data_IF_207661017731
#
_entry.id   IF_207661017731
#
_cell.length_a   1.000
_cell.length_b   1.000
_cell.length_c   1.000
_cell.angle_alpha   90.00
_cell.angle_beta   90.00
_cell.angle_gamma   90.00
#
_symmetry.space_group_name_H-M   'P 1'
#
loop_
_entity.id
_entity.type
_entity.pdbx_description
1 polymer ?
#
# COMPACT_ATOMS: atom_id res chain seq x y z
N UNK A 1 -11.84 -16.57 12.89
CA UNK A 1 -10.03 -15.95 13.35
C UNK A 1 -10.05 -14.89 12.24
N UNK A 2 -9.47 -13.76 13.32
CA UNK A 2 -8.51 -12.61 12.40
C UNK A 2 -7.39 -13.01 12.10
N UNK A 3 -6.84 -12.99 10.94
CA UNK A 3 -6.03 -13.49 10.12
C UNK A 3 -4.85 -12.61 10.26
N UNK A 4 -4.21 -12.95 11.05
CA UNK A 4 -2.94 -12.08 11.23
C UNK A 4 -1.94 -11.32 10.28
N UNK A 5 -1.72 -9.95 10.26
CA UNK A 5 -0.78 -9.31 9.62
C UNK A 5 -0.08 -9.78 8.25
N UNK A 6 0.70 -9.28 7.02
CA UNK A 6 1.30 -9.76 6.47
C UNK A 6 2.77 -8.84 6.81
N UNK A 7 2.73 -8.11 7.28
CA UNK A 7 3.65 -7.25 8.12
C UNK A 7 3.58 -7.14 9.42
N UNK A 8 4.45 -7.19 10.34
CA UNK A 8 4.54 -6.59 12.00
C UNK A 8 5.43 -6.25 11.74
N UNK A 9 5.26 -4.49 12.81
CA UNK A 9 5.59 -3.42 13.00
C UNK A 9 6.64 -3.63 14.42
N UNK A 10 7.66 -3.90 14.66
CA UNK A 10 8.62 -3.97 15.91
C UNK A 10 9.32 -2.43 16.30
N UNK A 11 8.91 -2.16 16.97
CA UNK A 11 9.72 -0.58 17.95
C UNK A 11 11.04 -1.11 17.92
N UNK A 12 12.20 -0.59 17.69
CA UNK A 12 13.30 -0.93 17.53
C UNK A 12 14.42 0.11 17.71
N UNK A 13 13.87 1.12 18.73
CA UNK A 13 14.42 2.49 19.06
C UNK A 13 15.48 2.05 20.03
N UNK A 14 15.72 1.33 20.98
CA UNK A 14 16.80 1.61 22.16
C UNK A 14 17.35 -0.11 21.71
N UNK A 15 17.18 -0.39 20.85
CA UNK A 15 18.38 -1.51 19.71
C UNK A 15 19.33 -1.05 19.29
N UNK A 16 20.36 -1.48 19.52
CA UNK A 16 21.90 -1.27 19.15
C UNK A 16 22.12 -2.77 18.35
N UNK A 17 21.26 -3.73 17.72
CA UNK A 17 21.80 -4.97 17.30
C UNK A 17 21.07 -4.59 16.12
N UNK A 18 20.34 -3.48 15.32
CA UNK A 18 19.79 -2.82 14.28
C UNK A 18 20.35 -2.26 13.70
N UNK A 19 20.58 -1.97 12.40
CA UNK A 19 21.21 -1.15 11.56
C UNK A 19 20.78 0.01 11.54
N UNK A 20 21.75 0.85 11.28
CA UNK A 20 20.81 2.53 11.39
C UNK A 20 20.18 3.02 10.45
N UNK A 21 19.16 3.65 10.42
CA UNK A 21 18.07 3.98 9.06
C UNK A 21 18.60 4.60 7.84
N UNK A 22 18.08 4.02 6.70
CA UNK A 22 18.23 4.75 5.63
C UNK A 22 18.02 6.03 5.61
N UNK A 23 18.43 7.45 4.85
CA UNK A 23 18.70 8.42 4.62
C UNK A 23 18.48 9.66 5.90
N UNK A 24 19.60 9.33 6.78
CA UNK A 24 19.96 10.20 8.13
C UNK A 24 20.37 11.56 7.61
N UNK A 25 20.42 11.41 6.36
CA UNK A 25 20.23 13.34 5.87
C UNK A 25 19.36 13.80 5.53
N UNK A 26 18.15 13.36 5.28
CA UNK A 26 16.37 13.42 5.79
C UNK A 26 16.00 13.79 6.46
N UNK A 27 16.59 12.88 8.14
CA UNK A 27 15.84 12.60 8.90
C UNK A 27 16.54 13.97 9.92
N UNK A 28 18.15 14.30 9.48
CA UNK A 28 18.26 15.39 10.02
C UNK A 28 18.13 16.89 9.73
N UNK A 29 17.39 16.77 8.30
CA UNK A 29 16.80 17.87 8.18
C UNK A 29 15.64 18.06 8.48
N UNK A 30 14.88 17.18 9.01
CA UNK A 30 13.88 17.40 9.92
C UNK A 30 13.70 18.00 11.20
N UNK A 31 14.78 17.26 11.55
CA UNK A 31 15.51 18.22 13.14
C UNK A 31 16.32 19.39 13.11
N UNK A 32 16.80 19.24 11.68
CA UNK A 32 16.97 21.05 12.06
C UNK A 32 15.54 22.08 11.71
N UNK A 33 14.54 21.51 11.69
CA UNK A 33 12.99 22.59 11.66
C UNK A 33 12.61 21.99 12.80
N UNK A 34 12.76 21.75 13.45
CA UNK A 34 12.48 21.15 15.42
C UNK A 34 11.83 20.09 15.07
N UNK A 35 11.72 18.91 14.66
CA UNK A 35 11.02 17.58 14.98
C UNK A 35 11.87 17.00 15.58
N UNK A 36 11.59 16.00 16.55
CA UNK A 36 12.13 15.25 17.36
C UNK A 36 11.69 13.53 16.69
N UNK A 37 13.08 12.91 17.15
CA UNK A 37 12.99 11.22 16.63
C UNK A 37 12.24 10.96 17.99
N UNK A 38 11.22 10.42 17.59
CA UNK A 38 10.54 9.42 19.09
C UNK A 38 9.89 7.91 18.97
N UNK A 39 10.97 7.26 17.34
CA UNK A 39 10.93 5.75 17.70
C UNK A 39 11.71 5.19 16.18
N UNK A 40 12.53 4.15 16.11
CA UNK A 40 12.34 3.21 15.12
C UNK A 40 11.84 1.96 14.71
N UNK A 41 11.25 1.80 13.48
CA UNK A 41 10.67 0.74 13.09
C UNK A 41 10.79 -0.17 12.50
N UNK A 42 10.97 -1.37 12.24
CA UNK A 42 11.18 -2.24 11.89
C UNK A 42 9.97 -3.47 11.15
N UNK A 43 9.52 -2.98 9.92
CA UNK A 43 8.74 -4.09 9.10
C UNK A 43 9.11 -5.17 9.16
N UNK A 44 8.88 -6.37 9.20
CA UNK A 44 8.97 -7.76 8.78
C UNK A 44 7.69 -7.84 8.00
N UNK A 45 8.65 -8.75 6.95
CA UNK A 45 6.97 -9.74 6.17
C UNK A 45 7.14 -10.80 6.52
N UNK A 46 5.87 -11.21 6.56
CA UNK A 46 5.47 -12.63 7.05
C UNK A 46 5.92 -13.45 5.97
N UNK A 47 7.15 -14.89 6.24
CA UNK A 47 7.58 -15.30 5.38
C UNK A 47 8.99 -15.29 5.07
N UNK A 48 9.61 -13.69 6.17
CA UNK A 48 10.74 -13.33 5.57
C UNK A 48 11.36 -12.49 4.78
N UNK A 49 12.03 -11.86 4.73
CA UNK A 49 12.99 -10.63 3.46
C UNK A 49 12.57 -11.34 2.49
N UNK A 50 13.13 -12.81 2.33
CA UNK A 50 13.76 -13.56 1.75
C UNK A 50 12.48 -14.64 0.95
N UNK A 51 11.65 -14.42 1.16
CA UNK A 51 10.52 -15.14 0.70
C UNK A 51 9.28 -13.73 0.15
N UNK A 52 9.35 -12.80 0.65
CA UNK A 52 8.84 -11.70 -0.67
C UNK A 52 9.50 -10.69 -1.36
N UNK A 53 11.56 -11.40 -1.10
CA UNK A 53 12.21 -10.49 -2.56
C UNK A 53 12.20 -12.01 -3.56
N UNK A 54 11.77 -13.27 -3.14
CA UNK A 54 11.84 -14.27 -4.27
C UNK A 54 11.41 -14.16 -5.80
N UNK A 55 10.54 -13.45 -6.02
CA UNK A 55 10.20 -13.50 -7.39
C UNK A 55 10.97 -12.11 -7.66
N UNK A 56 11.83 -11.40 -7.62
CA UNK A 56 12.60 -10.38 -7.98
C UNK A 56 14.08 -10.58 -8.60
N UNK A 57 14.59 -10.02 -9.75
CA UNK A 57 15.85 -10.62 -10.27
C UNK A 57 16.59 -10.16 -9.37
N UNK A 58 17.64 -10.44 -9.30
CA UNK A 58 18.92 -11.47 -8.75
C UNK A 58 20.01 -9.77 -7.97
N UNK A 59 19.77 -8.86 -9.14
CA UNK A 59 20.22 -7.04 -9.06
C UNK A 59 19.68 -6.72 -8.21
N UNK A 60 17.98 -6.54 -8.23
CA UNK A 60 16.77 -6.04 -7.39
C UNK A 60 17.26 -7.17 -5.66
N UNK A 61 16.96 -8.23 -5.84
CA UNK A 61 16.87 -8.77 -4.70
C UNK A 61 18.24 -8.35 -3.34
N UNK A 62 19.60 -8.01 -3.45
CA UNK A 62 20.30 -7.68 -2.99
C UNK A 62 19.78 -6.35 -2.23
N UNK A 63 19.58 -5.23 -3.25
CA UNK A 63 19.70 -3.91 -2.93
C UNK A 63 18.39 -4.39 -1.93
N UNK A 64 16.78 -5.04 -2.08
CA UNK A 64 15.98 -4.83 -1.69
C UNK A 64 16.21 -5.64 -0.08
N UNK A 65 16.99 -6.62 0.30
CA UNK A 65 17.15 -7.31 1.54
C UNK A 65 17.94 -6.30 1.91
N UNK A 66 18.87 -5.76 1.34
CA UNK A 66 19.35 -4.57 2.55
C UNK A 66 18.50 -3.82 2.86
N UNK A 67 18.10 -2.49 2.01
CA UNK A 67 16.81 -1.59 2.27
C UNK A 67 15.60 -1.87 3.16
N UNK A 68 14.99 -3.63 3.00
CA UNK A 68 13.84 -3.93 3.65
C UNK A 68 14.47 -4.23 5.25
N UNK A 69 15.81 -4.73 5.65
CA UNK A 69 16.31 -4.85 6.49
C UNK A 69 16.15 -3.51 7.47
N UNK A 70 16.41 -2.57 6.82
CA UNK A 70 16.30 -1.20 7.30
C UNK A 70 15.46 -0.55 8.14
N UNK A 71 15.68 0.31 9.30
CA UNK A 71 14.17 0.70 9.95
C UNK A 71 13.58 1.77 9.58
N UNK A 72 12.76 2.14 10.04
CA UNK A 72 12.07 3.48 9.48
C UNK A 72 12.33 4.37 10.55
N UNK A 73 12.29 5.39 10.57
CA UNK A 73 12.65 6.90 11.68
C UNK A 73 11.13 7.48 12.25
N UNK A 74 10.24 7.25 12.52
CA UNK A 74 8.99 8.23 13.18
C UNK A 74 9.91 9.28 14.16
N UNK A 75 9.52 10.91 13.13
CA UNK A 75 9.48 12.08 14.06
C UNK A 75 8.66 12.45 14.12
N UNK A 76 8.25 13.43 15.29
CA UNK A 76 7.44 14.35 15.80
C UNK A 76 7.29 15.64 15.83
N UNK A 77 6.58 16.72 15.32
CA UNK A 77 6.92 18.00 15.25
C UNK A 77 6.79 18.35 16.02
N UNK A 78 6.99 19.82 17.04
CA UNK A 78 7.53 20.28 18.39
C UNK A 78 6.22 20.50 18.88
N UNK A 79 4.85 20.71 18.27
CA UNK A 79 3.15 20.98 18.02
C UNK A 79 2.61 20.14 18.78
N UNK A 80 3.24 18.40 18.64
CA UNK A 80 2.77 17.08 18.41
C UNK A 80 1.84 17.04 17.48
N UNK A 81 1.84 17.70 16.46
CA UNK A 81 0.66 17.64 15.27
C UNK A 81 0.98 16.53 14.43
N UNK A 82 2.32 16.58 13.49
CA UNK A 82 2.57 16.04 12.63
C UNK A 82 3.47 14.91 12.74
N UNK A 83 3.08 14.29 12.37
CA UNK A 83 4.20 12.49 12.28
C UNK A 83 4.83 12.36 11.55
N UNK A 84 5.41 12.57 11.27
CA UNK A 84 6.51 12.17 9.65
C UNK A 84 7.45 10.87 10.29
N UNK A 85 6.98 9.68 8.87
CA UNK A 85 7.55 8.69 8.38
C UNK A 85 8.71 8.69 7.60
N UNK A 86 10.22 8.90 7.89
CA UNK A 86 11.17 8.27 6.91
C UNK A 86 11.84 7.05 7.00
N UNK A 87 11.11 6.35 5.60
CA UNK A 87 11.79 5.03 5.79
C UNK A 87 12.90 4.71 3.92
N UNK A 88 13.28 3.68 3.97
CA UNK A 88 13.37 3.32 3.10
C UNK A 88 12.57 2.93 2.16
N UNK A 89 12.68 3.03 0.31
CA UNK A 89 11.68 2.77 -0.61
C UNK A 89 12.89 3.01 -2.06
N UNK A 90 13.25 1.51 -2.27
CA UNK A 90 13.70 0.81 -3.32
C UNK A 90 14.99 2.44 -3.60
N UNK A 91 15.61 2.49 -2.75
CA UNK A 91 17.34 3.22 -3.51
C UNK A 91 16.59 4.73 -3.10
N UNK A 92 15.69 5.44 -2.19
CA UNK A 92 15.54 6.47 -2.29
C UNK A 92 14.12 6.75 -0.99
N UNK A 93 14.50 8.29 -0.68
CA UNK A 93 13.16 8.14 0.85
C UNK A 93 12.20 8.18 0.62
N UNK A 94 11.24 7.32 1.44
CA UNK A 94 10.21 7.65 1.45
C UNK A 94 9.63 8.37 2.60
N UNK A 95 9.05 9.31 2.20
CA UNK A 95 8.74 10.39 3.24
C UNK A 95 7.51 10.73 3.41
N UNK A 96 6.55 10.44 5.02
CA UNK A 96 5.44 10.09 4.56
C UNK A 96 4.86 11.64 6.28
N UNK A 97 4.56 12.33 5.71
CA UNK A 97 3.82 13.39 6.89
C UNK A 97 2.36 13.24 6.69
N UNK A 98 1.73 13.19 8.61
CA UNK A 98 0.69 12.84 8.92
C UNK A 98 -0.34 13.22 9.89
N UNK A 99 -1.37 13.57 9.61
CA UNK A 99 -1.94 14.55 10.92
C UNK A 99 -3.26 13.65 10.94
N UNK A 100 -3.68 13.23 12.23
CA UNK A 100 -4.83 12.85 12.84
C UNK A 100 -6.00 14.01 12.52
N UNK A 101 -7.03 14.08 12.61
CA UNK A 101 -8.53 14.96 12.72
C UNK A 101 -9.21 14.57 13.60
N UNK A 102 -9.84 15.38 14.14
CA UNK A 102 -10.76 15.15 15.47
C UNK A 102 -12.25 14.36 15.22
N UNK A 103 -12.38 14.26 13.51
CA UNK A 103 -13.57 13.19 13.03
C UNK A 103 -13.13 12.45 12.38
N UNK A 104 -11.49 11.39 13.44
CA UNK A 104 -11.07 10.44 13.04
C UNK A 104 -10.81 10.38 11.21
N UNK A 105 -10.55 11.75 10.58
CA UNK A 105 -9.79 11.91 9.48
C UNK A 105 -8.61 11.61 9.43
N UNK A 106 -7.85 11.07 8.38
CA UNK A 106 -6.16 11.22 8.21
C UNK A 106 -5.53 11.84 7.35
N UNK A 107 -5.05 13.18 7.21
CA UNK A 107 -4.32 13.81 6.36
C UNK A 107 -3.04 13.43 5.98
N UNK A 108 -2.75 13.26 5.14
CA UNK A 108 -1.46 12.84 4.97
C UNK A 108 -0.56 13.43 3.51
N UNK A 109 0.84 13.63 3.32
CA UNK A 109 1.20 14.36 2.67
C UNK A 109 3.09 13.21 2.60
N UNK A 110 3.07 13.12 0.92
CA UNK A 110 3.48 11.97 0.61
C UNK A 110 4.86 12.61 -0.29
N UNK A 111 6.06 12.46 -0.12
CA UNK A 111 7.04 12.56 -1.60
C UNK A 111 6.39 12.00 -2.07
N UNK A 112 6.94 12.59 -3.35
CA UNK A 112 7.03 12.39 -4.84
C UNK A 112 8.39 10.90 -4.60
N UNK A 113 7.97 9.67 -5.83
CA UNK A 113 9.01 9.30 -6.03
C UNK A 113 9.74 9.54 -6.85
N UNK A 114 11.26 9.14 -6.79
CA UNK A 114 12.01 9.33 -7.61
C UNK A 114 12.29 8.47 -9.02
N UNK A 115 12.06 7.25 -8.92
CA UNK A 115 11.29 6.34 -9.70
C UNK A 115 10.73 5.09 -9.30
N UNK A 116 9.98 4.75 -10.36
CA UNK A 116 9.12 3.83 -10.35
C UNK A 116 10.36 2.38 -9.58
N UNK A 117 9.73 1.47 -8.43
CA UNK A 117 10.21 0.49 -7.99
C UNK A 117 10.30 -0.73 -9.19
N UNK A 118 11.31 -1.52 -8.95
CA UNK A 118 11.25 -2.74 -9.79
C UNK A 118 10.16 -4.02 -9.62
N UNK A 119 9.40 -4.16 -10.38
CA UNK A 119 8.56 -5.14 -10.15
C UNK A 119 8.91 -6.83 -10.11
N UNK A 120 8.70 -7.34 -9.02
CA UNK A 120 8.47 -8.74 -9.24
C UNK A 120 8.53 -9.55 -11.09
N UNK A 121 9.55 -10.20 -11.10
CA UNK A 121 9.62 -10.97 -12.31
C UNK A 121 7.99 -11.26 -13.56
N UNK A 122 7.34 -11.96 -12.18
CA UNK A 122 5.93 -12.37 -12.51
C UNK A 122 5.17 -11.27 -12.95
N UNK A 123 5.37 -9.94 -12.83
CA UNK A 123 4.24 -8.77 -13.06
C UNK A 123 5.01 -8.07 -13.77
N UNK A 124 6.05 -8.02 -14.35
CA UNK A 124 7.32 -6.92 -15.21
C UNK A 124 6.12 -7.11 -16.78
N UNK A 125 5.62 -7.55 -17.27
CA UNK A 125 4.71 -7.39 -18.14
C UNK A 125 3.34 -6.39 -18.09
N UNK A 126 3.13 -6.00 -16.51
CA UNK A 126 2.30 -5.43 -16.32
C UNK A 126 2.58 -4.07 -16.06
N UNK A 127 4.25 -4.14 -15.87
CA UNK A 127 4.03 -2.61 -15.94
C UNK A 127 4.49 -1.23 -16.55
N UNK A 128 4.17 -1.84 -18.42
CA UNK A 128 3.85 -1.55 -19.09
C UNK A 128 2.62 -0.34 -19.12
N UNK A 129 1.59 -0.66 -18.33
CA UNK A 129 0.63 -0.61 -18.44
C UNK A 129 0.01 0.41 -16.77
N UNK A 130 1.11 0.10 -15.57
CA UNK A 130 0.70 0.73 -14.26
C UNK A 130 1.18 2.53 -14.86
N UNK A 131 0.44 3.15 -14.63
CA UNK A 131 0.86 4.43 -14.36
C UNK A 131 1.46 4.76 -12.96
N UNK A 132 1.80 5.20 -12.65
CA UNK A 132 2.36 5.51 -10.75
C UNK A 132 1.65 7.22 -10.90
N UNK A 133 1.86 7.72 -11.47
CA UNK A 133 0.75 9.12 -11.00
C UNK A 133 -0.13 9.12 -10.39
N UNK A 134 -0.91 8.03 -11.26
CA UNK A 134 -2.31 7.85 -11.59
C UNK A 134 -2.77 6.99 -9.77
N UNK A 135 -1.54 6.11 -9.49
CA UNK A 135 -1.20 5.36 -8.10
C UNK A 135 -1.27 6.62 -6.71
N UNK A 136 -0.28 7.28 -7.02
CA UNK A 136 0.13 8.35 -5.85
C UNK A 136 -1.40 9.72 -5.86
N UNK A 137 -1.40 9.87 -7.01
CA UNK A 137 -2.37 11.11 -7.06
C UNK A 137 -4.16 10.58 -6.94
N UNK A 138 -4.06 9.46 -6.62
CA UNK A 138 -5.47 8.78 -6.29
C UNK A 138 -6.55 9.63 -5.29
N UNK A 139 -8.08 9.49 -5.41
CA UNK A 139 -8.49 10.44 -4.72
C UNK A 139 -8.94 9.63 -3.38
N UNK A 140 -9.06 10.20 -2.49
CA UNK A 140 -9.28 10.27 -1.24
C UNK A 140 -10.13 9.44 -1.11
N UNK A 141 -9.60 8.09 0.30
CA UNK A 141 -10.59 6.83 0.59
C UNK A 141 -11.39 7.90 1.46
N UNK A 142 -12.58 7.31 1.93
CA UNK A 142 -13.47 7.89 2.75
C UNK A 142 -13.04 7.84 4.40
N UNK A 143 -12.58 9.36 4.99
CA UNK A 143 -11.95 9.54 6.21
C UNK A 143 -10.30 9.97 5.68
N UNK A 144 -9.30 9.67 4.92
CA UNK A 144 -8.04 9.87 4.14
C UNK A 144 -8.13 10.78 3.19
N UNK A 145 -7.30 11.95 3.08
CA UNK A 145 -6.62 12.93 2.30
C UNK A 145 -5.70 12.56 1.67
N UNK A 146 -4.85 12.97 1.14
CA UNK A 146 -3.40 12.70 0.53
C UNK A 146 -3.26 13.93 -0.47
N UNK A 147 -1.88 14.21 -0.13
CA UNK A 147 -1.35 15.17 -0.90
C UNK A 147 0.03 14.68 -1.80
N UNK A 148 0.87 14.92 -2.46
CA UNK A 148 2.37 14.59 -2.92
C UNK A 148 2.81 16.00 -3.14
N UNK A 149 3.98 15.74 -2.71
CA UNK A 149 4.67 16.96 -3.83
C UNK A 149 6.09 16.51 -3.76
N UNK A 150 6.63 17.21 -4.68
CA UNK A 150 8.04 17.23 -5.34
C UNK A 150 9.06 17.55 -4.20
N UNK A 151 10.32 16.76 -4.75
CA UNK A 151 11.72 17.68 -3.78
C UNK A 151 11.68 16.50 -2.63
N UNK A 152 13.11 16.99 -1.87
CA UNK A 152 13.13 16.10 -1.05
C UNK A 152 13.59 17.38 0.38
N UNK A 153 13.73 18.58 0.17
CA UNK A 153 13.37 19.43 0.92
C UNK A 153 12.51 19.57 2.31
N UNK A 154 12.58 18.76 3.77
CA UNK A 154 11.68 18.62 4.91
C UNK A 154 10.78 20.25 4.87
N UNK A 155 11.66 21.08 5.13
CA UNK A 155 10.93 22.19 5.39
C UNK A 155 9.37 22.84 4.17
N UNK A 156 9.63 22.13 2.65
CA UNK A 156 8.65 21.91 1.55
C UNK A 156 7.94 21.14 1.53
N UNK A 157 8.14 20.14 1.96
CA UNK A 157 7.67 19.10 2.64
C UNK A 157 6.66 19.24 4.15
N UNK A 158 6.82 19.97 5.22
CA UNK A 158 6.22 20.55 6.14
C UNK A 158 5.17 21.32 5.64
N UNK A 159 5.66 22.46 4.99
CA UNK A 159 4.85 23.95 5.09
C UNK A 159 3.63 23.21 3.83
N UNK A 160 4.24 22.22 2.61
CA UNK A 160 3.27 21.81 2.20
C UNK A 160 2.05 20.75 3.01
N UNK A 161 2.30 19.91 3.70
CA UNK A 161 1.53 19.20 4.50
C UNK A 161 1.00 20.21 5.46
N UNK A 162 0.85 20.95 6.22
CA UNK A 162 0.64 22.00 7.13
C UNK A 162 -0.63 22.94 6.21
N UNK A 163 -0.04 23.32 5.13
CA UNK A 163 -1.38 23.81 4.49
C UNK A 163 -2.67 23.08 3.35
N UNK A 164 -2.36 21.02 3.76
CA UNK A 164 -2.77 21.09 3.36
C UNK A 164 -3.72 20.31 4.31
N UNK A 165 -3.33 20.47 5.50
CA UNK A 165 -4.15 19.97 7.32
C UNK A 165 -5.10 21.78 7.30
N UNK A 166 -4.32 22.49 6.77
CA UNK A 166 -5.09 24.19 7.61
C UNK A 166 -6.97 23.99 5.89
N UNK A 167 -6.46 23.27 4.92
CA UNK A 167 -7.32 22.59 3.95
C UNK A 167 -8.49 22.28 4.41
N UNK A 168 -8.42 20.93 5.57
CA UNK A 168 -8.84 19.95 6.24
C UNK A 168 -10.46 20.61 7.02
N UNK A 169 -11.59 20.46 7.26
CA UNK A 169 -12.98 21.17 7.81
C UNK A 169 -12.78 20.73 9.43
N UNK A 170 -12.10 19.92 9.92
CA UNK A 170 -12.04 19.34 11.21
C UNK A 170 -10.62 19.91 11.89
N UNK A 171 -10.67 19.96 13.28
CA UNK A 171 -9.38 20.49 13.55
C UNK A 171 -8.54 19.29 13.66
N UNK A 172 -6.59 19.57 13.58
CA UNK A 172 -5.62 18.49 13.98
C UNK A 172 -6.00 18.16 15.68
N UNK A 173 -5.86 17.11 15.56
CA UNK A 173 -5.60 16.44 17.13
C UNK A 173 -4.18 15.93 17.28
N UNK A 174 -3.70 16.06 18.48
CA UNK A 174 -2.36 16.09 18.73
C UNK A 174 -1.71 14.56 18.51
N UNK A 175 -0.97 13.73 17.37
CA UNK A 175 -0.61 12.74 17.24
C UNK A 175 -0.11 12.03 18.90
N UNK A 176 -0.22 10.84 18.84
CA UNK A 176 -0.17 10.15 20.28
C UNK A 176 1.35 10.18 20.63
N UNK A 177 1.06 10.28 22.47
CA UNK A 177 2.29 11.15 22.57
C UNK A 177 3.29 9.00 23.56
N UNK A 178 3.19 8.20 23.25
CA UNK A 178 3.91 7.26 23.46
C UNK A 178 4.09 6.11 21.68
N UNK A 179 5.53 5.70 21.81
CA UNK A 179 6.11 5.20 20.57
C UNK A 179 5.07 3.76 20.18
N UNK A 180 4.81 3.06 21.70
CA UNK A 180 3.65 2.18 20.89
C UNK A 180 2.13 2.44 20.81
N UNK A 181 1.39 3.26 20.52
CA UNK A 181 0.84 4.20 20.37
C UNK A 181 1.12 4.18 18.63
N UNK A 182 2.11 5.26 18.46
CA UNK A 182 2.55 5.39 17.31
C UNK A 182 2.40 4.46 16.44
N UNK A 183 3.62 2.79 16.58
CA UNK A 183 3.54 1.96 16.26
C UNK A 183 2.35 1.29 15.97
N UNK A 184 1.32 1.25 16.61
CA UNK A 184 -0.02 0.69 17.01
C UNK A 184 -1.11 1.55 15.81
N UNK A 185 -0.89 3.17 15.49
CA UNK A 185 -1.31 4.23 14.36
C UNK A 185 -0.63 3.55 13.39
N UNK A 186 0.12 3.80 13.11
CA UNK A 186 1.14 2.92 11.78
C UNK A 186 0.58 1.67 11.82
N UNK A 187 0.41 0.78 12.10
CA UNK A 187 -0.46 -0.73 11.71
C UNK A 187 -1.64 -0.75 11.64
N UNK A 188 -1.98 0.21 12.58
CA UNK A 188 -3.68 0.35 11.82
C UNK A 188 -3.93 1.34 10.27
N UNK A 189 -2.99 2.13 10.08
CA UNK A 189 -2.95 2.79 8.45
C UNK A 189 -2.31 1.90 7.80
N UNK A 190 -1.49 0.81 7.71
CA UNK A 190 -1.06 -0.49 7.15
C UNK A 190 -2.50 -1.05 6.97
N UNK A 191 -2.98 -1.67 8.05
CA UNK A 191 -4.53 -2.36 8.36
C UNK A 191 -5.24 -2.33 7.26
N UNK A 192 -6.00 -0.82 7.20
CA UNK A 192 -6.39 -0.43 6.47
C UNK A 192 -6.15 -0.68 4.87
N UNK A 193 -4.72 -0.59 4.73
CA UNK A 193 -4.39 -0.89 3.06
C UNK A 193 -4.78 -2.06 2.70
N UNK A 194 -4.55 -3.34 3.87
CA UNK A 194 -4.18 -4.78 3.41
C UNK A 194 -5.54 -5.38 3.32
N UNK A 195 -7.04 -5.07 4.04
CA UNK A 195 -7.72 -6.06 4.19
C UNK A 195 -8.75 -5.73 3.11
N UNK A 196 -8.99 -4.80 2.42
CA UNK A 196 -9.67 -4.79 1.40
C UNK A 196 -9.46 -5.50 -0.04
N UNK A 197 -7.82 -6.22 0.40
CA UNK A 197 -7.56 -6.93 -0.63
C UNK A 197 -8.51 -8.30 -0.62
N UNK A 198 -8.26 -8.78 0.58
CA UNK A 198 -9.12 -10.26 0.52
C UNK A 198 -11.06 -10.21 0.47
N UNK A 199 -11.48 -9.16 0.63
CA UNK A 199 -12.81 -9.36 0.32
C UNK A 199 -13.18 -9.18 -0.87
N UNK A 200 -12.23 -8.36 -1.76
CA UNK A 200 -12.31 -8.24 -3.42
C UNK A 200 -11.75 -9.69 -4.06
N UNK A 201 -10.88 -10.31 -3.15
CA UNK A 201 -10.48 -11.78 -4.14
C UNK A 201 -11.85 -12.67 -3.68
N UNK A 202 -12.60 -12.76 -2.60
CA UNK A 202 -13.67 -13.20 -1.95
C UNK A 202 -14.83 -13.27 -3.06
N UNK A 203 -15.10 -11.73 -3.39
CA UNK A 203 -16.47 -11.31 -3.96
C UNK A 203 -15.85 -11.75 -5.79
N UNK A 204 -14.49 -11.70 -5.93
CA UNK A 204 -14.00 -12.07 -7.62
C UNK A 204 -14.07 -13.81 -7.65
N UNK A 205 -13.37 -14.61 -6.27
CA UNK A 205 -13.70 -16.05 -6.85
C UNK A 205 -15.04 -16.27 -6.46
N UNK A 206 -16.15 -16.02 -6.12
CA UNK A 206 -17.54 -15.84 -6.76
C UNK A 206 -18.20 -15.57 -8.00
N UNK A 207 -17.89 -14.81 -8.35
CA UNK A 207 -18.04 -13.67 -9.34
C UNK A 207 -17.52 -14.81 -10.54
N UNK A 208 -16.00 -15.39 -10.63
CA UNK A 208 -15.77 -16.50 -11.40
C UNK A 208 -16.25 -17.76 -11.50
N UNK A 209 -16.52 -17.95 -10.45
CA UNK A 209 -17.40 -19.70 -9.96
C UNK A 209 -19.03 -19.30 -10.62
N UNK A 210 -19.37 -18.27 -10.52
CA UNK A 210 -20.72 -17.66 -11.03
C UNK A 210 -20.70 -18.00 -12.92
N UNK A 211 -19.36 -17.20 -13.07
CA UNK A 211 -19.64 -17.24 -15.01
C UNK A 211 -18.93 -18.40 -15.47
N UNK A 212 -18.63 -19.04 -14.86
CA UNK A 212 -18.42 -20.91 -15.03
C UNK A 212 -19.26 -21.28 -14.86
N UNK A 213 -20.61 -21.33 -13.58
CA UNK A 213 -21.67 -22.06 -13.50
C UNK A 213 -22.31 -21.74 -14.69
N UNK A 214 -22.96 -20.28 -14.70
CA UNK A 214 -23.67 -19.91 -16.05
C UNK A 214 -23.14 -20.66 -17.37
N UNK A 215 -22.40 -20.27 -17.74
CA UNK A 215 -21.60 -21.02 -19.02
C UNK A 215 -21.70 -22.09 -19.02
N UNK A 216 -21.30 -23.16 -18.18
CA UNK A 216 -21.60 -24.66 -17.70
C UNK A 216 -23.42 -24.83 -18.21
N UNK A 217 -24.02 -24.50 -17.38
CA UNK A 217 -25.68 -24.69 -17.55
C UNK A 217 -26.16 -23.82 -19.33
N UNK A 218 -26.10 -23.00 -20.02
CA UNK A 218 -25.99 -22.51 -21.21
C UNK A 218 -25.42 -24.29 -22.16
N UNK A 219 -24.32 -24.03 -21.95
CA UNK A 219 -23.66 -25.63 -22.94
C UNK A 219 -24.48 -26.54 -22.19
N UNK A 220 -24.90 -26.75 -21.38
CA UNK A 220 -26.28 -28.18 -21.19
C UNK A 220 -27.36 -27.90 -21.57
N UNK A 221 -27.83 -26.63 -21.35
CA UNK A 221 -28.59 -26.20 -22.48
C UNK A 221 -29.03 -26.27 -23.99
N UNK A 222 -27.78 -26.17 -24.40
CA UNK A 222 -27.52 -26.07 -26.11
C UNK A 222 -27.61 -27.52 -26.07
N UNK A 223 -26.81 -28.43 -25.58
CA UNK A 223 -26.74 -29.77 -25.52
C UNK A 223 -27.80 -30.64 -25.56
N UNK A 224 -29.24 -30.34 -24.96
CA UNK A 224 -29.99 -30.68 -25.07
C UNK A 224 -31.47 -30.39 -26.16
N UNK A 225 -31.14 -28.94 -26.72
CA UNK A 225 -31.92 -28.61 -27.91
C UNK A 225 -31.49 -28.05 -28.92
N UNK A 226 -30.14 -27.89 -29.25
CA UNK A 226 -29.70 -27.33 -30.54
C UNK A 226 -28.85 -28.55 -31.39
N UNK A 227 -28.35 -28.90 -32.53
CA UNK A 227 -27.37 -29.12 -33.37
C UNK A 227 -25.95 -29.42 -33.04
N UNK A 228 -25.24 -30.30 -32.80
CA UNK A 228 -24.05 -30.16 -32.61
C UNK A 228 -23.06 -28.73 -33.25
N UNK A 229 -23.32 -28.54 -34.37
CA UNK A 229 -22.83 -27.28 -34.46
C UNK A 229 -22.54 -25.93 -33.86
N UNK A 230 -23.87 -25.67 -33.83
CA UNK A 230 -24.40 -24.73 -32.70
C UNK A 230 -23.74 -24.95 -31.23
N UNK A 231 -23.87 -25.99 -30.88
CA UNK A 231 -23.47 -26.33 -29.36
C UNK A 231 -21.61 -25.89 -29.56
N UNK A 232 -20.85 -26.40 -30.69
CA UNK A 232 -19.60 -26.12 -30.92
C UNK A 232 -19.51 -24.84 -31.00
N UNK A 233 -20.15 -23.76 -31.64
CA UNK A 233 -20.02 -22.76 -31.49
C UNK A 233 -20.56 -22.01 -30.54
N UNK A 234 -21.18 -22.61 -29.28
CA UNK A 234 -21.32 -22.17 -28.29
C UNK A 234 -20.65 -21.91 -26.62
N UNK A 235 -19.89 -23.55 -27.41
CA UNK A 235 -18.68 -24.23 -26.63
C UNK A 235 -17.60 -22.89 -27.01
N UNK A 236 -17.25 -22.63 -27.91
CA UNK A 236 -16.03 -21.97 -28.64
C UNK A 236 -15.96 -20.24 -28.00
N UNK A 237 -17.45 -19.57 -27.85
CA UNK A 237 -17.65 -18.63 -27.61
C UNK A 237 -17.16 -18.66 -26.20
N UNK A 238 -17.92 -19.37 -25.22
CA UNK A 238 -17.70 -19.65 -23.52
C UNK A 238 -15.99 -19.52 -23.18
N UNK A 239 -15.13 -20.16 -24.47
CA UNK A 239 -13.93 -20.92 -23.97
C UNK A 239 -13.35 -19.49 -24.09
N UNK A 240 -13.79 -18.61 -25.49
CA UNK A 240 -12.95 -17.20 -25.75
C UNK A 240 -13.38 -16.45 -24.93
N UNK A 241 -14.61 -16.36 -24.32
CA UNK A 241 -14.90 -15.10 -23.41
C UNK A 241 -14.25 -15.25 -22.03
N UNK A 242 -13.99 -16.96 -21.66
CA UNK A 242 -12.90 -17.36 -20.39
C UNK A 242 -11.67 -17.12 -20.32
N UNK A 243 -11.42 -17.09 -21.97
CA UNK A 243 -9.35 -16.99 -22.21
C UNK A 243 -9.22 -15.33 -22.42
N UNK A 244 -10.54 -14.27 -22.88
CA UNK A 244 -10.30 -13.00 -22.88
C UNK A 244 -10.66 -12.20 -21.59
N UNK A 245 -11.67 -12.76 -20.65
CA UNK A 245 -11.79 -12.01 -19.88
C UNK A 245 -11.35 -12.49 -18.26
N UNK A 246 -10.78 -13.64 -18.44
CA UNK A 246 -10.28 -14.26 -16.75
C UNK A 246 -8.56 -13.41 -16.84
N UNK A 247 -7.94 -13.37 -18.10
CA UNK A 247 -6.11 -12.44 -17.51
C UNK A 247 -6.84 -11.19 -17.85
N UNK A 248 -8.15 -10.73 -18.10
CA UNK A 248 -8.30 -9.09 -17.84
C UNK A 248 -8.64 -8.99 -15.95
N UNK A 249 -9.07 -9.92 -16.14
CA UNK A 249 -9.68 -10.30 -14.19
C UNK A 249 -8.74 -10.36 -13.21
N UNK A 250 -7.79 -10.99 -13.67
CA UNK A 250 -6.66 -11.72 -12.89
C UNK A 250 -5.33 -10.52 -13.07
N UNK A 251 -5.21 -9.76 -14.33
CA UNK A 251 -4.53 -8.39 -14.20
C UNK A 251 -5.19 -7.23 -13.15
N UNK A 252 -6.66 -7.32 -13.25
CA UNK A 252 -7.53 -6.13 -12.22
C UNK A 252 -7.27 -7.07 -10.39
N UNK A 253 -7.14 -8.22 -10.53
CA UNK A 253 -6.80 -8.87 -9.26
C UNK A 253 -5.36 -8.36 -8.70
N UNK A 254 -4.20 -8.72 -9.25
CA UNK A 254 -3.03 -8.41 -8.83
C UNK A 254 -2.82 -7.43 -8.78
N UNK A 255 -3.45 -6.20 -9.61
CA UNK A 255 -3.35 -4.95 -9.65
C UNK A 255 -3.81 -4.01 -7.82
N UNK A 256 -5.27 -4.50 -7.80
CA UNK A 256 -6.68 -4.81 -6.55
C UNK A 256 -5.61 -5.10 -5.08
N UNK A 257 -4.81 -6.51 -5.16
CA UNK A 257 -4.35 -6.50 -4.37
C UNK A 257 -2.82 -6.37 -3.60
N UNK A 258 -2.63 -5.04 -4.85
CA UNK A 258 -1.19 -4.53 -4.38
C UNK A 258 -1.62 -3.08 -3.93
N UNK A 259 -2.85 -2.81 -4.21
CA UNK A 259 -2.88 -1.10 -3.85
C UNK A 259 -4.10 -0.45 -3.27
N UNK A 260 -5.23 -1.08 -2.94
CA UNK A 260 -6.15 -0.72 -2.25
C UNK A 260 -6.48 -0.53 -0.67
N UNK A 261 -6.36 0.19 -0.11
CA UNK A 261 -7.02 0.41 1.44
C UNK A 261 -8.25 0.51 1.57
N UNK A 262 -8.88 -0.02 2.23
CA UNK A 262 -10.07 0.77 2.81
C UNK A 262 -9.92 1.15 4.37
N UNK A 263 -9.64 2.23 4.79
CA UNK A 263 -9.61 2.87 6.10
C UNK A 263 -11.01 2.68 6.87
N UNK A 264 -11.08 2.43 7.78
CA UNK A 264 -12.47 1.59 8.31
C UNK A 264 -12.28 2.76 9.94
N UNK A 265 -12.06 3.74 10.01
CA UNK A 265 -12.15 4.43 11.95
C UNK A 265 -13.34 3.64 12.53
N UNK A 266 -12.31 3.28 13.71
CA UNK A 266 -13.87 3.04 14.66
C UNK A 266 -14.38 4.42 14.67
N UNK A 267 -15.42 4.44 14.86
CA UNK A 267 -16.61 5.01 15.83
C UNK A 267 -16.50 4.74 17.24
N UNK A 268 -16.03 5.01 18.15
CA UNK A 268 -16.24 4.74 19.53
C UNK A 268 -17.51 5.56 19.48
#
# INVERSE_FOLDING_TARGET
MPRELPVLYEDVTDRTDVPDPAHLDVVAGYQAIGYRQVARILGSARGGIDAFIRDYSDEHRDALRVGLSLPSVLLLSADDLVLVQVAWFYGFPAVIASTGMADGSLVETHRRWDDVPPWPKRAERVRRRARLDGEMRRPESRGRSIHVVEGDDPASLDAAHRGHVSRARSTPVPSVSSPAELVREVEHRFRGSVVSADRFVLVQKLAGALVTAVGAIVLLALLATQPWPAVVAGAVVVALLTVLLLPRMYFWILYAQWYRPRYRARSG
#
